data_IF_720017757115
#
_entry.id   IF_720017757115
#
_cell.length_a   1.000
_cell.length_b   1.000
_cell.length_c   1.000
_cell.angle_alpha   90.00
_cell.angle_beta   90.00
_cell.angle_gamma   90.00
#
_symmetry.space_group_name_H-M   'P 1'
#
loop_
_entity.id
_entity.type
_entity.pdbx_description
1 polymer ?
#
# COMPACT_ATOMS: atom_id res chain seq x y z
N UNK A 1 -3.63 48.42 -25.85
CA UNK A 1 -3.39 49.48 -26.70
C UNK A 1 -3.70 49.15 -27.81
N UNK A 2 -5.73 48.71 -27.90
CA UNK A 2 -5.76 48.87 -29.62
C UNK A 2 -7.01 49.91 -29.06
N UNK A 3 -6.57 50.52 -30.52
CA UNK A 3 -7.48 52.01 -31.27
C UNK A 3 -9.18 51.46 -31.11
N UNK A 4 -9.77 52.10 -30.41
CA UNK A 4 -10.73 53.01 -30.65
C UNK A 4 -10.91 53.39 -31.45
N UNK A 5 -11.63 53.03 -32.40
CA UNK A 5 -12.05 53.33 -33.43
C UNK A 5 -13.65 54.59 -33.02
N UNK A 6 -13.41 55.62 -32.44
CA UNK A 6 -14.63 56.30 -32.73
C UNK A 6 -15.45 56.33 -33.36
N UNK A 7 -16.41 55.66 -33.30
CA UNK A 7 -17.96 56.22 -34.12
C UNK A 7 -18.98 56.18 -33.32
N UNK A 8 -18.72 57.94 -33.45
CA UNK A 8 -19.86 58.38 -32.30
C UNK A 8 -21.11 58.01 -32.70
N UNK A 9 -21.61 56.97 -32.36
CA UNK A 9 -23.10 57.00 -32.24
C UNK A 9 -24.02 58.05 -31.61
N UNK A 10 -25.03 58.40 -32.57
CA UNK A 10 -25.53 59.98 -32.06
C UNK A 10 -26.55 59.29 -31.40
N UNK A 11 -27.06 58.41 -31.14
CA UNK A 11 -27.96 57.87 -29.81
C UNK A 11 -27.36 57.27 -28.59
N UNK A 12 -26.56 57.23 -28.51
CA UNK A 12 -25.08 56.67 -27.23
C UNK A 12 -25.80 55.31 -26.81
N UNK A 13 -25.91 54.72 -27.57
CA UNK A 13 -26.12 52.96 -27.66
C UNK A 13 -25.00 52.82 -28.17
N UNK A 14 -24.13 51.48 -28.02
CA UNK A 14 -23.22 50.97 -28.55
C UNK A 14 -23.65 49.43 -28.90
N UNK A 15 -24.21 49.13 -30.47
CA UNK A 15 -24.87 48.24 -30.77
C UNK A 15 -24.41 46.87 -30.41
N UNK A 16 -22.40 46.56 -30.07
CA UNK A 16 -22.03 45.79 -29.60
C UNK A 16 -22.02 45.28 -28.32
N UNK A 17 -22.48 46.75 -26.85
CA UNK A 17 -22.77 46.42 -25.85
C UNK A 17 -24.52 45.40 -25.73
N UNK A 18 -25.49 46.21 -26.40
CA UNK A 18 -26.82 46.11 -26.88
C UNK A 18 -26.47 44.03 -27.11
N UNK A 19 -25.85 43.69 -27.77
CA UNK A 19 -26.34 42.56 -28.18
C UNK A 19 -25.31 41.67 -27.16
N UNK A 20 -24.51 41.85 -26.31
CA UNK A 20 -23.81 41.09 -25.42
C UNK A 20 -24.93 41.36 -24.16
N UNK A 21 -25.20 41.92 -23.79
CA UNK A 21 -25.97 41.92 -22.64
C UNK A 21 -27.48 41.01 -23.06
N UNK A 22 -28.22 41.37 -23.99
CA UNK A 22 -29.14 40.20 -24.85
C UNK A 22 -29.28 38.73 -24.71
N UNK A 23 -27.67 38.52 -25.38
CA UNK A 23 -27.06 37.10 -25.27
C UNK A 23 -27.11 37.07 -24.09
N UNK A 24 -26.49 37.42 -22.97
CA UNK A 24 -26.21 37.34 -21.58
C UNK A 24 -27.77 36.76 -20.65
N UNK A 25 -28.31 37.78 -20.75
CA UNK A 25 -29.91 37.39 -20.57
C UNK A 25 -30.96 36.26 -21.19
N UNK A 26 -30.33 35.93 -22.35
CA UNK A 26 -30.79 34.98 -23.10
C UNK A 26 -30.23 33.40 -22.50
N UNK A 27 -29.12 33.23 -22.00
CA UNK A 27 -28.35 32.07 -21.59
C UNK A 27 -27.99 32.28 -20.44
N UNK A 28 -28.44 33.14 -19.60
CA UNK A 28 -28.51 32.87 -18.12
C UNK A 28 -29.45 31.89 -17.41
N UNK A 29 -30.66 31.70 -17.81
CA UNK A 29 -31.37 30.75 -17.33
C UNK A 29 -30.67 29.39 -17.64
N UNK A 30 -30.48 29.11 -19.03
CA UNK A 30 -30.27 27.87 -19.26
C UNK A 30 -28.71 27.35 -18.44
N UNK A 31 -27.58 28.61 -18.02
CA UNK A 31 -26.31 28.46 -17.46
C UNK A 31 -26.84 28.02 -15.89
N UNK A 32 -27.64 28.73 -15.41
CA UNK A 32 -28.03 28.58 -13.85
C UNK A 32 -28.18 26.76 -14.05
N UNK A 33 -29.12 26.41 -14.91
CA UNK A 33 -29.71 24.75 -15.06
C UNK A 33 -27.96 24.04 -15.08
N UNK A 34 -27.72 24.42 -15.92
CA UNK A 34 -26.41 23.39 -16.24
C UNK A 34 -25.33 23.88 -15.40
N UNK A 35 -24.90 24.81 -14.97
CA UNK A 35 -24.04 24.72 -12.86
C UNK A 35 -24.89 23.59 -12.22
N UNK A 36 -26.14 24.08 -11.74
CA UNK A 36 -26.61 23.40 -10.53
C UNK A 36 -26.86 21.68 -11.29
N UNK A 37 -27.11 21.28 -12.63
CA UNK A 37 -27.02 19.70 -12.61
C UNK A 37 -25.47 19.82 -12.72
N UNK A 38 -24.09 20.15 -13.21
CA UNK A 38 -22.85 20.29 -12.98
C UNK A 38 -23.13 19.81 -11.60
N UNK A 39 -23.05 20.62 -10.10
CA UNK A 39 -22.73 20.65 -9.20
C UNK A 39 -23.43 19.00 -8.42
N UNK A 40 -24.58 19.12 -9.02
CA UNK A 40 -25.30 17.63 -8.65
C UNK A 40 -24.63 16.41 -9.37
N UNK A 41 -24.62 16.22 -10.46
CA UNK A 41 -23.58 15.13 -11.04
C UNK A 41 -22.04 15.28 -10.29
N UNK A 42 -21.38 16.19 -9.92
CA UNK A 42 -20.18 16.97 -8.89
C UNK A 42 -20.62 15.77 -7.49
N UNK A 43 -21.18 16.40 -6.73
CA UNK A 43 -21.41 16.03 -5.81
C UNK A 43 -21.57 14.36 -5.82
N UNK A 44 -22.67 13.56 -6.91
CA UNK A 44 -22.81 12.41 -6.85
C UNK A 44 -21.77 11.70 -7.07
N UNK A 45 -20.81 11.87 -7.88
CA UNK A 45 -19.40 11.32 -8.09
C UNK A 45 -18.82 10.95 -6.90
N UNK A 46 -18.78 12.26 -5.83
CA UNK A 46 -18.22 12.31 -4.87
C UNK A 46 -18.39 11.61 -3.84
N UNK A 47 -19.83 11.26 -3.73
CA UNK A 47 -20.67 10.46 -2.52
C UNK A 47 -20.21 8.73 -2.99
N UNK A 48 -20.28 8.69 -4.35
CA UNK A 48 -20.36 7.49 -5.05
C UNK A 48 -18.70 6.77 -4.87
N UNK A 49 -17.51 7.51 -4.90
CA UNK A 49 -16.41 7.46 -4.28
C UNK A 49 -15.83 7.21 -2.85
N UNK A 50 -17.01 8.00 -2.43
CA UNK A 50 -16.67 7.66 -0.71
C UNK A 50 -17.51 6.52 -0.55
N UNK A 51 -18.39 6.02 -1.02
CA UNK A 51 -19.19 5.21 -0.80
C UNK A 51 -18.16 3.83 -0.96
N UNK A 52 -17.57 3.47 -2.35
CA UNK A 52 -16.88 2.57 -3.22
C UNK A 52 -15.61 2.34 -1.77
N UNK A 53 -15.10 3.54 -1.91
CA UNK A 53 -13.88 3.69 -0.62
C UNK A 53 -14.09 3.22 0.66
N UNK A 54 -15.55 3.35 1.32
CA UNK A 54 -15.65 2.85 2.81
C UNK A 54 -16.32 0.93 2.53
N UNK A 55 -16.97 0.59 1.08
CA UNK A 55 -17.17 -0.75 1.15
C UNK A 55 -15.73 -1.75 0.94
N UNK A 56 -14.65 -0.82 0.21
CA UNK A 56 -13.41 -1.92 -0.15
C UNK A 56 -13.04 -1.45 1.13
N UNK A 57 -12.79 -0.76 2.11
CA UNK A 57 -12.13 -0.94 3.21
C UNK A 57 -12.74 -2.26 4.09
N UNK A 58 -14.48 -2.05 4.06
CA UNK A 58 -14.63 -2.60 4.75
C UNK A 58 -14.80 -4.54 4.43
N UNK A 59 -14.52 -4.83 2.96
CA UNK A 59 -14.80 -6.15 2.02
C UNK A 59 -12.79 -6.12 2.62
N UNK A 60 -12.45 -5.76 2.25
CA UNK A 60 -10.32 -6.00 3.03
C UNK A 60 -10.67 -6.74 4.34
N UNK A 61 -11.05 -5.50 5.07
CA UNK A 61 -11.42 -6.70 6.76
C UNK A 61 -12.38 -7.88 6.88
N UNK A 62 -12.66 -7.78 5.89
CA UNK A 62 -13.83 -9.24 5.99
C UNK A 62 -12.72 -9.90 5.06
N UNK A 63 -12.30 -10.08 4.01
CA UNK A 63 -11.40 -10.64 3.52
C UNK A 63 -10.20 -11.63 4.90
N UNK A 64 -9.47 -10.32 5.80
CA UNK A 64 -8.71 -10.81 6.10
C UNK A 64 -9.25 -11.97 7.75
N UNK A 65 -10.53 -11.70 8.25
CA UNK A 65 -11.23 -12.61 8.90
C UNK A 65 -11.58 -13.49 8.49
N UNK A 66 -12.03 -13.29 7.46
CA UNK A 66 -11.95 -15.33 6.39
C UNK A 66 -11.01 -15.59 5.96
N UNK A 67 -9.62 -15.03 5.68
CA UNK A 67 -8.68 -15.53 6.25
C UNK A 67 -8.23 -16.38 7.14
N UNK A 68 -7.90 -18.15 6.30
CA UNK A 68 -7.58 -19.01 7.34
C UNK A 68 -6.95 -18.75 8.21
N UNK A 69 -6.21 -17.79 7.85
CA UNK A 69 -4.74 -17.22 8.75
C UNK A 69 -4.96 -16.79 10.29
N UNK A 70 -6.26 -15.62 10.40
CA UNK A 70 -6.49 -15.00 11.36
C UNK A 70 -7.03 -15.96 12.35
N UNK A 71 -8.36 -17.46 12.17
CA UNK A 71 -8.62 -18.10 12.69
C UNK A 71 -7.61 -19.02 13.46
N UNK A 72 -6.84 -19.88 12.80
CA UNK A 72 -5.86 -20.26 12.78
C UNK A 72 -4.67 -19.75 12.95
N UNK A 73 -4.71 -18.14 13.59
CA UNK A 73 -3.59 -17.43 14.00
C UNK A 73 -3.14 -18.66 15.18
N UNK A 74 -1.51 -18.45 15.06
CA UNK A 74 -0.54 -19.27 16.29
C UNK A 74 0.28 -18.36 16.80
N UNK A 75 -0.20 -18.03 18.39
CA UNK A 75 1.05 -16.94 19.36
C UNK A 75 2.10 -17.92 20.38
N UNK A 76 3.16 -17.91 19.93
CA UNK A 76 4.02 -18.34 21.30
C UNK A 76 4.59 -17.00 21.66
N UNK A 77 4.28 -18.16 23.30
CA UNK A 77 4.66 -17.59 24.49
C UNK A 77 5.76 -18.45 25.44
N UNK A 78 6.72 -17.50 25.81
CA UNK A 78 8.17 -17.80 26.25
C UNK A 78 8.46 -17.00 27.39
N UNK A 79 9.14 -17.06 28.27
CA UNK A 79 9.69 -16.17 29.59
C UNK A 79 10.58 -15.42 28.82
N UNK A 80 10.92 -14.40 29.18
CA UNK A 80 12.13 -13.06 28.54
C UNK A 80 13.27 -13.63 29.14
N UNK A 81 14.36 -13.59 28.31
CA UNK A 81 15.98 -13.58 28.59
C UNK A 81 16.02 -14.98 27.85
N UNK A 82 15.44 -16.34 27.38
CA UNK A 82 15.95 -17.28 27.16
C UNK A 82 16.26 -18.01 26.34
N UNK A 83 17.47 -17.00 25.91
CA UNK A 83 18.57 -17.71 24.50
C UNK A 83 17.91 -17.89 23.29
N UNK A 84 16.58 -17.48 22.75
CA UNK A 84 16.39 -17.97 21.92
C UNK A 84 14.61 -17.20 21.51
N UNK A 85 14.16 -17.65 20.45
CA UNK A 85 12.92 -16.85 19.99
C UNK A 85 12.15 -17.53 19.22
N UNK A 86 10.60 -17.99 19.52
CA UNK A 86 10.38 -18.83 18.10
C UNK A 86 8.88 -18.08 17.46
N UNK A 87 8.19 -18.53 16.45
CA UNK A 87 7.31 -17.83 15.88
C UNK A 87 6.66 -18.80 15.38
N UNK A 88 5.44 -18.52 15.07
CA UNK A 88 4.52 -20.06 14.94
C UNK A 88 3.54 -19.66 13.60
N UNK A 89 3.89 -20.32 12.33
CA UNK A 89 2.24 -20.34 11.30
C UNK A 89 1.13 -20.57 11.83
N UNK A 90 -0.12 -20.00 11.08
CA UNK A 90 -0.79 -20.38 11.24
C UNK A 90 -1.29 -22.40 11.05
N UNK A 91 -2.19 -22.51 12.03
CA UNK A 91 -2.44 -23.68 11.94
C UNK A 91 -1.25 -24.72 12.10
N UNK A 92 0.10 -24.11 13.14
CA UNK A 92 0.71 -25.23 14.00
C UNK A 92 -0.19 -25.61 15.05
N UNK A 93 0.48 -26.78 15.52
CA UNK A 93 0.30 -27.67 16.54
C UNK A 93 -0.11 -27.26 17.80
N UNK A 94 -1.11 -26.92 18.21
CA UNK A 94 -0.92 -26.19 19.48
C UNK A 94 -0.61 -26.85 20.91
N UNK A 95 -0.12 -26.54 21.49
CA UNK A 95 0.87 -27.83 22.96
C UNK A 95 1.89 -26.48 23.71
N UNK A 96 2.32 -27.00 24.40
CA UNK A 96 3.61 -26.82 25.44
C UNK A 96 4.46 -27.98 24.98
N UNK A 97 5.86 -27.12 25.09
CA UNK A 97 7.37 -27.77 24.03
C UNK A 97 8.27 -27.76 24.98
N UNK A 98 9.02 -28.35 25.68
CA UNK A 98 10.34 -28.38 26.34
C UNK A 98 11.49 -28.13 25.62
N UNK A 99 12.02 -26.67 25.10
CA UNK A 99 13.16 -26.78 24.70
C UNK A 99 14.36 -26.54 25.33
N UNK A 100 15.64 -26.89 24.87
CA UNK A 100 16.74 -27.03 25.22
C UNK A 100 17.70 -26.54 24.26
N UNK A 101 18.63 -25.56 24.18
CA UNK A 101 19.89 -24.93 23.58
C UNK A 101 20.68 -25.64 23.77
N UNK A 102 21.40 -26.77 23.62
CA UNK A 102 22.70 -26.74 23.64
C UNK A 102 24.10 -26.39 22.94
N UNK A 103 24.09 -25.79 21.47
CA UNK A 103 25.17 -25.06 20.74
C UNK A 103 24.68 -24.32 20.12
N UNK A 104 25.15 -23.61 19.78
CA UNK A 104 25.12 -22.36 18.05
C UNK A 104 25.64 -22.66 17.32
N UNK A 105 24.84 -22.45 15.99
CA UNK A 105 25.82 -22.67 15.13
C UNK A 105 26.98 -21.61 14.58
N UNK A 106 27.88 -21.23 14.60
CA UNK A 106 29.73 -20.93 14.40
C UNK A 106 29.95 -20.88 12.80
N UNK A 107 29.63 -19.30 12.26
CA UNK A 107 30.18 -19.60 11.07
C UNK A 107 32.12 -19.57 10.98
N UNK A 108 32.66 -19.75 10.27
CA UNK A 108 34.19 -20.29 10.17
C UNK A 108 35.09 -18.66 10.09
N UNK A 109 35.54 -18.47 10.46
CA UNK A 109 36.86 -17.24 10.79
C UNK A 109 38.59 -17.62 10.78
N UNK A 110 39.09 -17.15 9.30
CA UNK A 110 40.11 -17.64 9.49
C UNK A 110 41.03 -16.20 9.19
N UNK A 111 42.13 -16.07 9.40
CA UNK A 111 43.06 -15.28 9.55
C UNK A 111 44.50 -15.41 8.63
N UNK A 112 45.15 -14.53 8.13
CA UNK A 112 46.50 -14.91 7.11
C UNK A 112 47.23 -14.33 8.37
N UNK A 113 48.74 -14.17 8.33
CA UNK A 113 49.91 -13.51 9.33
C UNK A 113 49.92 -12.31 8.74
N UNK A 114 50.05 -11.43 9.47
CA UNK A 114 50.24 -9.81 8.98
C UNK A 114 51.35 -9.86 8.14
N UNK A 115 50.89 -8.72 6.94
CA UNK A 115 51.83 -8.19 6.10
C UNK A 115 51.87 -6.29 6.01
N UNK A 116 52.62 -6.14 5.86
CA UNK A 116 53.29 -4.57 5.74
C UNK A 116 52.68 -3.36 5.15
N UNK A 117 52.19 -2.66 5.28
CA UNK A 117 51.73 -1.83 4.25
C UNK A 117 50.28 -1.29 3.95
N UNK A 118 49.44 -2.00 4.61
CA UNK A 118 47.91 -1.22 4.89
C UNK A 118 47.11 -1.78 3.66
N UNK A 119 47.54 -3.09 3.30
CA UNK A 119 46.74 -3.82 2.38
C UNK A 119 47.20 -3.30 0.92
N UNK A 120 48.75 -2.81 1.18
CA UNK A 120 48.93 -2.42 -0.42
C UNK A 120 50.78 -3.42 -0.59
N UNK A 121 50.82 -4.24 0.05
CA UNK A 121 51.17 -5.69 -0.15
C UNK A 121 51.67 -6.11 -0.91
N UNK A 122 52.10 -6.20 -1.70
CA UNK A 122 52.26 -7.72 -3.20
C UNK A 122 52.52 -8.88 -2.44
N UNK A 123 51.68 -9.76 -2.28
CA UNK A 123 51.70 -11.10 -2.08
C UNK A 123 51.91 -12.19 -2.68
N UNK A 124 51.49 -11.78 -3.99
CA UNK A 124 51.90 -13.08 -5.18
C UNK A 124 50.95 -12.70 -6.25
N UNK A 125 51.23 -13.69 -7.02
CA UNK A 125 50.53 -14.37 -8.28
C UNK A 125 50.20 -15.98 -7.86
N UNK A 126 49.34 -16.46 -8.88
CA UNK A 126 48.57 -17.66 -9.14
C UNK A 126 47.35 -17.99 -8.61
N UNK A 127 46.92 -19.08 -8.40
CA UNK A 127 44.93 -19.51 -8.59
C UNK A 127 44.59 -19.99 -6.63
N UNK A 128 43.85 -19.42 -6.52
CA UNK A 128 43.30 -19.57 -5.10
C UNK A 128 42.03 -20.56 -5.41
N UNK A 129 41.85 -21.74 -5.00
CA UNK A 129 41.13 -22.58 -4.67
C UNK A 129 39.99 -22.61 -3.30
N UNK A 130 39.35 -22.17 -3.13
CA UNK A 130 38.62 -21.56 -1.49
C UNK A 130 37.27 -22.67 -1.88
N UNK A 131 37.38 -23.70 -1.16
CA UNK A 131 36.02 -25.11 -0.94
C UNK A 131 35.43 -24.11 0.56
N UNK A 132 33.91 -24.12 0.39
CA UNK A 132 33.15 -23.95 1.18
C UNK A 132 31.42 -24.92 1.40
N UNK A 133 30.95 -25.62 1.76
CA UNK A 133 29.72 -25.82 1.57
C UNK A 133 29.39 -26.74 0.24
N UNK A 134 30.66 -27.50 0.21
CA UNK A 134 30.62 -28.31 -1.16
C UNK A 134 30.77 -27.69 -2.18
N UNK A 135 30.98 -26.67 -2.12
CA UNK A 135 31.27 -25.34 -3.65
C UNK A 135 33.00 -25.01 -3.56
N UNK A 136 33.09 -25.05 -4.77
CA UNK A 136 34.36 -24.73 -4.81
C UNK A 136 35.02 -22.78 -5.52
N UNK A 137 35.44 -22.25 -5.47
CA UNK A 137 35.99 -21.00 -6.10
C UNK A 137 37.02 -20.79 -6.56
N UNK A 138 37.04 -20.66 -7.61
CA UNK A 138 38.35 -20.33 -8.37
C UNK A 138 38.89 -18.83 -8.59
N UNK A 139 39.84 -18.07 -7.60
CA UNK A 139 39.84 -16.92 -8.15
C UNK A 139 41.54 -16.88 -8.25
N UNK A 140 41.72 -16.32 -9.67
CA UNK A 140 42.87 -16.33 -10.41
C UNK A 140 43.49 -14.71 -9.87
N UNK A 141 44.73 -14.77 -9.30
CA UNK A 141 45.40 -13.80 -8.57
C UNK A 141 46.85 -13.59 -9.62
N UNK A 142 46.70 -12.22 -10.72
CA UNK A 142 47.31 -12.06 -11.25
C UNK A 142 48.60 -10.50 -11.03
N UNK A 143 49.32 -10.17 -11.58
CA UNK A 143 50.15 -8.94 -11.04
C UNK A 143 49.00 -7.90 -11.43
N UNK A 144 48.11 -8.04 -11.48
CA UNK A 144 47.25 -6.41 -11.64
C UNK A 144 46.66 -6.67 -10.58
N UNK A 145 46.11 -7.55 -9.60
CA UNK A 145 45.35 -7.91 -8.67
C UNK A 145 46.21 -8.73 -7.74
N UNK A 146 47.42 -8.60 -7.84
CA UNK A 146 48.43 -9.55 -6.80
C UNK A 146 48.55 -8.59 -5.76
N UNK A 147 47.79 -7.24 -4.84
CA UNK A 147 48.13 -6.92 -3.57
C UNK A 147 47.23 -7.59 -2.66
N UNK A 148 47.22 -7.21 -1.25
CA UNK A 148 46.74 -7.58 -0.26
C UNK A 148 44.91 -7.10 -0.76
N UNK A 149 45.05 -6.08 -0.88
CA UNK A 149 43.33 -5.45 -1.49
C UNK A 149 42.90 -6.25 -2.40
N UNK A 150 44.22 -6.38 -3.34
CA UNK A 150 43.33 -6.91 -5.20
C UNK A 150 42.93 -8.29 -4.81
N UNK A 151 43.63 -9.29 -3.74
CA UNK A 151 43.29 -10.54 -3.21
C UNK A 151 42.02 -10.42 -2.60
N UNK A 152 41.54 -9.69 -1.93
CA UNK A 152 40.25 -9.06 -0.83
C UNK A 152 39.25 -9.38 -1.57
N UNK A 153 39.66 -8.33 -2.89
CA UNK A 153 38.28 -7.33 -4.02
C UNK A 153 38.33 -9.07 -4.81
N UNK A 154 39.25 -9.72 -5.00
CA UNK A 154 38.91 -10.62 -6.10
C UNK A 154 38.19 -11.88 -5.78
N UNK A 155 38.15 -12.17 -4.42
CA UNK A 155 37.50 -13.22 -3.73
C UNK A 155 36.40 -12.52 -3.44
N UNK A 156 35.78 -11.38 -3.26
CA UNK A 156 35.16 -10.94 -3.13
C UNK A 156 33.91 -10.59 -4.34
N UNK A 157 34.81 -10.61 -5.36
CA UNK A 157 34.04 -10.75 -6.82
C UNK A 157 33.56 -12.32 -7.42
N UNK A 158 34.56 -12.78 -6.74
CA UNK A 158 34.44 -14.26 -7.74
C UNK A 158 33.07 -14.91 -6.80
N UNK A 159 33.08 -14.54 -5.06
CA UNK A 159 32.22 -14.91 -4.09
C UNK A 159 30.79 -14.74 -4.72
N UNK A 160 30.67 -13.86 -5.53
CA UNK A 160 29.44 -12.87 -5.81
C UNK A 160 28.40 -12.26 -4.34
N UNK A 161 29.01 -12.54 -3.32
CA UNK A 161 28.44 -12.03 -2.05
C UNK A 161 27.51 -13.22 -1.39
N UNK A 162 27.94 -14.65 -1.51
CA UNK A 162 27.12 -16.04 -1.54
C UNK A 162 28.94 -16.49 -0.89
N UNK A 163 28.08 -17.22 0.44
CA UNK A 163 28.79 -18.50 0.82
C UNK A 163 30.41 -17.99 2.01
N UNK A 164 31.28 -16.86 1.07
CA UNK A 164 32.22 -16.45 1.70
C UNK A 164 32.15 -15.13 1.33
N UNK A 165 33.13 -14.60 2.97
CA UNK A 165 33.26 -13.22 2.39
C UNK A 165 35.16 -13.05 2.92
N UNK A 166 35.60 -11.76 2.16
CA UNK A 166 37.04 -11.27 2.33
C UNK A 166 36.98 -10.12 3.36
N UNK A 167 37.85 -10.00 4.06
CA UNK A 167 38.22 -8.48 4.30
C UNK A 167 39.36 -8.56 4.85
N UNK A 168 39.87 -7.38 5.13
CA UNK A 168 41.32 -6.58 5.69
C UNK A 168 40.92 -6.19 6.85
N UNK A 169 41.53 -6.88 8.09
CA UNK A 169 41.94 -6.27 9.57
C UNK A 169 43.31 -5.68 9.80
N UNK A 170 43.35 -4.33 10.00
CA UNK A 170 45.61 -4.08 10.15
C UNK A 170 45.22 -4.40 12.10
N UNK A 171 46.10 -5.30 12.18
CA UNK A 171 46.64 -5.36 14.12
C UNK A 171 48.43 -4.87 13.66
N UNK A 172 48.51 -4.91 15.00
CA UNK A 172 49.83 -4.02 15.80
C UNK A 172 50.88 -4.80 14.48
N UNK A 173 50.83 -5.95 14.06
CA UNK A 173 51.63 -6.53 13.29
C UNK A 173 51.26 -6.67 11.83
N UNK A 174 50.55 -5.60 11.47
CA UNK A 174 50.54 -5.75 9.97
C UNK A 174 48.76 -5.58 9.76
N UNK A 175 48.73 -6.05 8.37
CA UNK A 175 47.32 -6.31 7.40
C UNK A 175 47.11 -7.81 7.48
N UNK A 176 45.96 -7.75 7.66
CA UNK A 176 45.22 -9.25 8.03
C UNK A 176 44.54 -9.53 6.58
N UNK A 177 44.61 -10.54 5.63
CA UNK A 177 43.07 -10.84 4.74
C UNK A 177 42.81 -11.96 6.11
N UNK A 178 41.07 -11.67 6.47
CA UNK A 178 40.53 -12.40 6.91
C UNK A 178 39.49 -13.35 6.26
N UNK A 179 38.89 -14.25 6.36
CA UNK A 179 37.99 -15.15 5.39
C UNK A 179 37.13 -15.48 6.37
N UNK A 180 35.76 -15.20 5.93
CA UNK A 180 34.69 -15.81 6.86
C UNK A 180 33.78 -16.11 6.29
N UNK A 181 33.30 -17.46 6.70
CA UNK A 181 31.63 -18.04 6.12
C UNK A 181 30.35 -17.19 5.82
N UNK A 182 29.43 -16.66 5.48
CA UNK A 182 28.63 -16.11 5.41
C UNK A 182 27.82 -17.00 6.21
N UNK A 183 27.67 -18.42 5.79
CA UNK A 183 27.04 -19.53 6.87
C UNK A 183 27.50 -20.14 7.93
N UNK A 184 26.79 -20.37 8.68
CA UNK A 184 26.91 -21.28 10.23
C UNK A 184 27.16 -22.86 9.93
N UNK A 185 27.95 -23.32 10.70
CA UNK A 185 28.24 -24.81 10.63
C UNK A 185 29.09 -25.56 9.97
N UNK A 186 29.31 -27.08 10.65
CA UNK A 186 30.46 -27.98 10.49
C UNK A 186 30.99 -28.54 8.93
N UNK A 187 29.26 -28.09 8.08
CA UNK A 187 29.12 -28.50 6.52
C UNK A 187 30.00 -26.91 6.03
N UNK A 188 29.70 -25.65 6.27
CA UNK A 188 30.30 -24.41 5.47
C UNK A 188 31.53 -24.87 6.17
N UNK A 189 32.75 -25.06 6.65
CA UNK A 189 34.21 -25.05 6.41
C UNK A 189 34.98 -24.27 5.57
N UNK A 190 35.63 -23.21 5.41
CA UNK A 190 36.63 -23.16 4.31
C UNK A 190 38.07 -24.26 4.72
N UNK A 191 38.09 -24.15 3.43
CA UNK A 191 39.72 -25.14 3.14
C UNK A 191 39.96 -24.10 1.50
N UNK A 192 41.50 -23.53 1.73
CA UNK A 192 42.15 -23.18 0.44
C UNK A 192 43.15 -23.70 0.39
N UNK A 193 43.29 -23.59 -0.96
CA UNK A 193 44.66 -24.30 -1.46
C UNK A 193 45.48 -23.43 -2.63
N UNK A 194 46.30 -23.35 -2.78
CA UNK A 194 47.33 -22.44 -3.82
C UNK A 194 47.72 -23.37 -5.05
N UNK A 195 47.49 -22.46 -5.70
CA UNK A 195 48.42 -23.53 -6.89
C UNK A 195 49.37 -22.50 -8.36
N UNK A 196 50.24 -22.56 -8.47
CA UNK A 196 50.77 -22.28 -9.80
C UNK A 196 51.52 -20.74 -9.47
N UNK A 197 51.85 -19.57 -10.46
CA UNK A 197 52.50 -18.58 -9.92
C UNK A 197 53.81 -18.81 -9.12
N UNK A 198 54.05 -17.83 -8.47
CA UNK A 198 55.63 -17.38 -7.67
C UNK A 198 55.26 -17.73 -6.16
N UNK A 199 54.37 -18.34 -5.65
CA UNK A 199 54.48 -19.51 -4.58
C UNK A 199 54.18 -18.44 -3.34
N UNK A 200 53.92 -17.22 -3.10
CA UNK A 200 53.41 -16.23 -2.57
C UNK A 200 52.02 -16.32 -1.18
N UNK A 201 51.19 -16.80 -2.60
CA UNK A 201 49.58 -17.25 -2.16
C UNK A 201 49.79 -18.31 -1.43
N UNK A 202 51.03 -19.19 -1.12
CA UNK A 202 50.62 -20.84 0.02
C UNK A 202 50.32 -19.79 1.32
N UNK A 203 51.18 -18.65 1.70
CA UNK A 203 50.53 -17.95 3.07
C UNK A 203 49.30 -17.92 3.85
N UNK A 204 48.09 -18.28 2.32
CA UNK A 204 46.64 -18.40 3.03
C UNK A 204 46.30 -19.88 2.59
N UNK A 205 46.93 -20.34 2.16
CA UNK A 205 46.61 -22.04 2.23
C UNK A 205 45.78 -22.38 3.72
N UNK A 206 45.03 -23.02 3.62
CA UNK A 206 44.42 -23.41 4.97
C UNK A 206 43.79 -24.95 4.50
N UNK A 207 43.93 -25.77 5.18
CA UNK A 207 43.42 -27.85 5.01
C UNK A 207 42.91 -27.95 6.56
N UNK A 208 43.20 -27.53 7.27
CA UNK A 208 42.72 -28.02 9.00
C UNK A 208 43.92 -28.40 9.62
N UNK A 209 45.08 -28.69 9.14
CA UNK A 209 46.49 -29.30 9.72
C UNK A 209 47.43 -27.55 10.75
N UNK A 210 48.16 -28.56 11.53
CA UNK A 210 48.94 -27.62 11.60
C UNK A 210 49.99 -27.22 11.39
N UNK A 211 50.06 -26.17 10.88
CA UNK A 211 50.88 -25.56 9.82
C UNK A 211 50.64 -24.93 8.63
N UNK A 212 49.18 -24.61 8.93
CA UNK A 212 48.34 -23.87 7.68
C UNK A 212 49.05 -22.39 7.47
N UNK A 213 48.97 -21.67 6.60
CA UNK A 213 49.36 -20.53 5.91
C UNK A 213 48.28 -19.16 6.51
N UNK A 214 47.09 -19.85 6.66
CA UNK A 214 46.17 -19.06 7.64
C UNK A 214 45.68 -19.53 9.13
N UNK A 215 45.48 -18.98 10.34
CA UNK A 215 44.89 -19.27 11.45
C UNK A 215 43.24 -19.54 11.66
N UNK A 216 43.36 -20.22 12.47
CA UNK A 216 41.72 -20.08 12.75
C UNK A 216 40.86 -19.44 13.39
N UNK A 217 40.38 -18.28 13.77
CA UNK A 217 39.96 -17.24 14.58
C UNK A 217 38.42 -17.73 15.86
N UNK A 218 37.72 -18.17 14.77
CA UNK A 218 36.47 -18.90 14.88
C UNK A 218 36.17 -20.30 13.90
N UNK A 219 36.05 -21.11 15.17
CA UNK A 219 35.64 -22.59 14.51
C UNK A 219 34.26 -22.78 14.08
N UNK A 220 34.21 -23.26 12.98
CA UNK A 220 32.68 -23.75 12.49
C UNK A 220 31.93 -24.97 13.88
N UNK A 221 30.59 -24.18 13.80
CA UNK A 221 29.99 -25.59 14.91
C UNK A 221 28.46 -25.93 14.31
N UNK A 222 27.87 -26.92 14.49
CA UNK A 222 26.62 -26.66 14.07
C UNK A 222 25.72 -26.09 15.42
N UNK A 223 24.14 -25.65 15.19
CA UNK A 223 23.47 -25.20 16.55
C UNK A 223 23.30 -26.76 16.69
N UNK A 224 22.99 -27.25 18.19
CA UNK A 224 22.44 -28.40 18.37
C UNK A 224 20.94 -27.50 19.51
N UNK A 225 19.67 -28.46 19.27
CA UNK A 225 18.62 -27.71 19.77
C UNK A 225 17.74 -29.50 20.17
N UNK A 226 17.42 -29.23 21.40
CA UNK A 226 16.30 -30.41 22.00
C UNK A 226 14.72 -29.87 22.09
N UNK A 227 14.03 -30.63 21.04
CA UNK A 227 12.60 -30.14 21.73
C UNK A 227 11.82 -31.33 21.65
N UNK A 228 11.66 -31.27 23.47
CA UNK A 228 10.73 -32.43 23.70
C UNK A 228 12.03 -34.03 24.09
N UNK A 229 13.20 -33.61 24.03
CA UNK A 229 14.04 -34.76 24.04
C UNK A 229 14.81 -35.06 22.81
N UNK A 230 13.83 -34.71 21.51
CA UNK A 230 14.50 -35.11 20.31
C UNK A 230 15.19 -34.00 19.59
N UNK A 231 16.86 -34.62 19.24
CA UNK A 231 17.54 -33.98 19.27
C UNK A 231 18.03 -33.43 17.60
N UNK A 232 18.27 -31.87 17.29
CA UNK A 232 18.23 -31.60 15.79
C UNK A 232 19.53 -30.75 15.83
N UNK A 233 20.25 -30.68 14.71
CA UNK A 233 21.91 -30.84 14.52
C UNK A 233 21.51 -29.35 13.04
N UNK A 234 21.71 -28.51 12.93
CA UNK A 234 21.92 -27.41 11.99
C UNK A 234 22.97 -26.64 11.46
N UNK A 235 22.92 -26.36 10.42
CA UNK A 235 24.08 -25.06 10.14
C UNK A 235 23.44 -23.65 10.26
N UNK A 236 22.00 -23.78 10.99
CA UNK A 236 21.39 -22.27 10.89
C UNK A 236 20.85 -22.15 12.74
N UNK A 237 21.51 -20.79 13.02
CA UNK A 237 20.77 -20.65 14.21
C UNK A 237 19.05 -20.22 14.19
N UNK A 238 18.47 -20.51 12.80
CA UNK A 238 17.22 -20.55 12.19
C UNK A 238 16.40 -21.79 12.32
N UNK A 239 15.74 -22.87 12.67
CA UNK A 239 15.49 -24.07 13.05
C UNK A 239 13.80 -24.09 12.80
N UNK A 240 13.73 -24.19 11.42
CA UNK A 240 11.96 -24.57 10.68
C UNK A 240 11.66 -25.32 10.61
N UNK A 241 11.73 -26.36 11.18
CA UNK A 241 11.89 -28.29 10.61
C UNK A 241 11.85 -28.72 11.95
N UNK A 242 12.29 -28.39 12.98
CA UNK A 242 11.80 -29.73 14.32
C UNK A 242 10.64 -29.63 14.64
N UNK A 243 9.43 -28.76 14.60
CA UNK A 243 8.45 -28.25 14.86
C UNK A 243 7.59 -27.82 13.67
N UNK A 244 6.40 -28.88 13.16
CA UNK A 244 5.95 -28.33 12.60
C UNK A 244 4.99 -27.13 12.62
N UNK A 245 5.45 -26.17 11.47
CA UNK A 245 4.99 -25.02 11.11
C UNK A 245 5.43 -23.86 12.72
N UNK A 246 6.44 -24.19 13.29
CA UNK A 246 7.37 -23.16 14.28
C UNK A 246 8.60 -23.23 14.07
N UNK A 247 9.17 -22.06 13.77
CA UNK A 247 10.45 -21.43 13.49
C UNK A 247 11.22 -21.00 14.90
N UNK A 248 12.23 -21.43 15.60
CA UNK A 248 13.12 -21.18 16.09
C UNK A 248 14.02 -20.53 15.58
N UNK A 249 14.88 -19.34 16.44
CA UNK A 249 15.84 -18.89 16.41
C UNK A 249 16.92 -18.52 17.20
N UNK A 250 17.63 -18.92 17.40
CA UNK A 250 18.23 -18.99 18.50
C UNK A 250 19.51 -18.16 18.48
N UNK A 251 19.50 -17.66 20.10
CA UNK A 251 20.22 -16.43 20.30
C UNK A 251 21.49 -16.64 20.84
N UNK A 252 21.49 -17.56 22.37
CA UNK A 252 22.42 -17.76 23.02
C UNK A 252 22.14 -19.66 23.36
N UNK A 253 23.58 -20.04 23.47
CA UNK A 253 23.31 -21.63 24.35
C UNK A 253 23.42 -21.28 25.66
N UNK A 254 22.54 -22.36 26.46
CA UNK A 254 22.35 -22.64 27.67
C UNK A 254 22.49 -23.73 27.90
N UNK A 255 23.05 -25.12 27.54
CA UNK A 255 22.97 -26.53 28.53
C UNK A 255 22.43 -26.71 29.81
N UNK A 256 21.73 -28.00 29.91
CA UNK A 256 21.40 -28.04 30.82
C UNK A 256 20.14 -27.10 31.27
N UNK A 257 19.63 -26.21 30.82
CA UNK A 257 19.00 -25.46 30.79
C UNK A 257 17.06 -25.60 29.83
N UNK A 258 16.38 -25.83 30.31
CA UNK A 258 15.11 -26.25 29.63
C UNK A 258 13.99 -25.40 30.13
N UNK A 259 13.86 -24.99 28.81
CA UNK A 259 12.28 -23.67 29.03
C UNK A 259 11.08 -24.12 27.92
N UNK A 260 9.90 -23.42 28.74
CA UNK A 260 9.00 -24.21 28.43
C UNK A 260 8.49 -23.02 27.42
N UNK A 261 8.02 -23.57 26.45
CA UNK A 261 7.45 -22.88 24.91
C UNK A 261 6.01 -23.42 24.47
N UNK A 262 5.21 -22.41 24.73
CA UNK A 262 3.64 -22.40 24.45
C UNK A 262 2.94 -21.93 23.50
N UNK A 263 2.67 -22.49 22.55
CA UNK A 263 1.97 -22.59 21.47
C UNK A 263 0.23 -22.70 21.68
N UNK A 264 -0.52 -20.64 21.90
CA UNK A 264 -1.66 -21.17 21.65
C UNK A 264 -2.04 -20.25 20.39
N UNK A 265 -3.75 -20.49 20.15
CA UNK A 265 -3.90 -19.60 19.47
C UNK A 265 -4.06 -18.48 19.32
N UNK A 266 -3.76 -17.48 18.70
CA UNK A 266 -3.49 -16.01 18.42
C UNK A 266 -4.52 -15.35 19.19
N UNK A 267 -5.58 -15.00 20.36
CA UNK A 267 -6.91 -14.43 20.25
C UNK A 267 -6.44 -12.92 20.33
N UNK A 268 -5.05 -12.00 20.64
CA UNK A 268 -4.86 -10.98 20.49
C UNK A 268 -5.18 -10.70 18.54
N UNK A 269 -4.56 -11.35 17.73
CA UNK A 269 -4.58 -11.10 16.46
C UNK A 269 -5.83 -10.97 15.90
N UNK A 270 -6.68 -12.10 16.90
CA UNK A 270 -8.50 -12.63 16.41
C UNK A 270 -8.63 -10.67 16.78
N UNK A 271 -8.68 -10.59 18.02
CA UNK A 271 -9.02 -9.28 18.90
C UNK A 271 -8.97 -8.51 17.78
N UNK A 272 -7.91 -7.86 17.06
CA UNK A 272 -7.40 -6.82 16.59
C UNK A 272 -8.24 -6.92 15.06
N UNK A 273 -8.01 -8.37 14.28
CA UNK A 273 -8.76 -7.98 13.28
C UNK A 273 -10.51 -7.75 13.29
N UNK A 274 -11.36 -8.55 14.53
CA UNK A 274 -12.04 -8.09 14.44
C UNK A 274 -12.95 -6.51 15.02
N UNK A 275 -11.86 -6.27 15.48
CA UNK A 275 -11.89 -4.88 15.95
C UNK A 275 -11.71 -3.84 14.63
N UNK A 276 -10.86 -4.17 13.92
CA UNK A 276 -10.78 -3.69 12.77
C UNK A 276 -12.17 -3.42 11.69
N UNK A 277 -12.78 -4.91 11.81
CA UNK A 277 -14.17 -4.87 11.02
C UNK A 277 -15.38 -3.81 11.38
N UNK A 278 -15.23 -4.09 12.71
CA UNK A 278 -16.10 -3.20 13.78
C UNK A 278 -15.81 -1.84 13.42
N UNK A 279 -14.56 -1.23 13.16
CA UNK A 279 -14.35 -0.15 12.94
C UNK A 279 -14.35 0.59 11.03
N UNK A 280 -14.18 -0.43 10.12
CA UNK A 280 -14.22 -0.23 8.91
C UNK A 280 -15.96 -0.32 8.80
N UNK A 281 -16.87 -1.30 9.23
CA UNK A 281 -18.57 -1.08 9.01
C UNK A 281 -19.09 -0.30 9.55
N UNK A 282 -18.70 0.64 10.69
CA UNK A 282 -18.95 1.76 11.26
C UNK A 282 -18.50 2.89 10.60
N UNK A 283 -17.55 2.67 10.03
CA UNK A 283 -16.95 3.89 8.53
C UNK A 283 -18.05 3.31 7.76
N UNK A 284 -18.25 2.71 7.01
CA UNK A 284 -19.15 2.12 6.05
C UNK A 284 -20.79 2.67 5.95
N UNK A 285 -21.05 2.36 7.67
CA UNK A 285 -22.11 3.21 7.98
C UNK A 285 -22.53 4.71 7.88
N UNK A 286 -21.29 5.50 8.50
CA UNK A 286 -21.27 7.06 7.77
C UNK A 286 -21.18 7.34 7.16
N UNK A 287 -20.06 6.49 6.09
CA UNK A 287 -20.17 6.92 4.58
C UNK A 287 -21.75 7.07 3.86
N UNK A 288 -22.53 5.95 4.27
CA UNK A 288 -23.79 5.68 3.84
C UNK A 288 -24.48 7.16 4.63
N UNK A 289 -24.68 7.45 5.66
CA UNK A 289 -25.48 8.33 6.33
C UNK A 289 -25.20 9.71 5.90
N UNK A 290 -23.90 10.07 5.81
CA UNK A 290 -23.17 11.21 5.13
C UNK A 290 -23.39 11.32 3.82
N UNK A 291 -23.66 10.42 2.61
CA UNK A 291 -24.12 10.71 1.94
C UNK A 291 -25.60 10.25 1.45
N UNK A 292 -26.59 10.03 2.57
CA UNK A 292 -28.37 9.62 2.29
C UNK A 292 -29.01 11.00 3.07
N UNK A 293 -28.04 11.06 4.18
CA UNK A 293 -29.25 12.04 5.22
C UNK A 293 -29.64 13.49 4.55
N UNK A 294 -31.01 13.75 5.32
CA UNK A 294 -31.17 14.95 4.84
C UNK A 294 -31.28 15.61 6.47
N UNK A 295 -30.13 17.18 5.93
CA UNK A 295 -29.89 18.35 7.49
C UNK A 295 -30.98 19.24 7.39
N UNK A 296 -31.63 19.06 8.58
CA UNK A 296 -32.98 19.31 8.69
C UNK A 296 -32.53 20.95 9.62
N UNK A 297 -31.61 21.39 9.44
CA UNK A 297 -30.95 22.63 10.29
C UNK A 297 -31.08 23.26 9.31
N UNK A 298 -29.89 23.00 8.16
CA UNK A 298 -29.46 23.68 6.50
C UNK A 298 -30.74 23.58 5.79
N UNK A 299 -31.46 22.41 5.81
CA UNK A 299 -32.74 21.87 4.55
C UNK A 299 -32.14 21.75 3.88
N UNK A 300 -30.81 20.68 3.54
CA UNK A 300 -29.99 20.61 2.89
C UNK A 300 -29.32 18.99 2.38
N UNK A 301 -30.67 18.09 1.39
CA UNK A 301 -30.38 16.64 1.02
C UNK A 301 -28.76 16.75 0.85
N UNK A 302 -28.45 15.57 1.48
CA UNK A 302 -27.28 14.63 0.65
C UNK A 302 -27.30 14.14 -0.70
N UNK A 303 -26.12 13.99 -1.46
CA UNK A 303 -25.85 13.58 -2.71
C UNK A 303 -26.71 12.24 -3.01
N UNK A 304 -27.00 11.63 -2.47
CA UNK A 304 -27.16 9.96 -2.43
C UNK A 304 -28.72 10.55 -1.97
N UNK A 305 -29.64 11.23 -1.43
CA UNK A 305 -30.38 10.89 -0.42
C UNK A 305 -31.54 10.51 -1.28
N UNK A 306 -32.74 9.73 -1.14
CA UNK A 306 -33.35 8.73 -1.67
C UNK A 306 -33.19 8.00 -2.84
N UNK A 307 -31.75 7.55 -3.12
CA UNK A 307 -31.16 6.61 -3.67
C UNK A 307 -31.25 5.03 -3.67
N UNK A 308 -31.94 4.62 -4.24
CA UNK A 308 -32.62 3.37 -4.39
C UNK A 308 -31.50 1.64 -4.15
N UNK A 309 -30.57 2.46 -4.67
CA UNK A 309 -29.53 1.44 -4.51
C UNK A 309 -29.17 1.26 -2.77
N UNK A 310 -28.40 2.78 -2.56
CA UNK A 310 -27.97 2.64 -1.48
C UNK A 310 -28.75 2.36 0.08
N UNK A 311 -30.27 2.33 -0.07
CA UNK A 311 -31.05 1.71 1.12
C UNK A 311 -31.24 0.19 0.56
N UNK A 312 -30.96 -0.37 -0.21
CA UNK A 312 -30.89 -1.64 -1.03
C UNK A 312 -29.79 -2.58 0.07
N UNK A 313 -28.42 -1.45 -0.73
CA UNK A 313 -27.39 -2.46 0.43
C UNK A 313 -27.51 -1.72 1.93
N UNK A 314 -27.69 -1.04 2.11
CA UNK A 314 -27.89 -0.83 3.92
C UNK A 314 -29.05 -1.66 4.51
N UNK A 315 -30.32 -2.03 3.76
CA UNK A 315 -30.97 -3.07 4.28
C UNK A 315 -30.87 -4.81 3.90
N UNK A 316 -29.51 -5.18 2.70
CA UNK A 316 -29.16 -5.95 3.40
C UNK A 316 -27.78 -6.31 3.90
N UNK A 317 -27.13 -5.60 4.53
CA UNK A 317 -26.37 -5.17 5.58
C UNK A 317 -26.75 -5.88 6.83
N UNK A 318 -28.18 -4.69 7.05
CA UNK A 318 -28.72 -4.74 8.81
C UNK A 318 -29.38 -6.12 8.39
N UNK A 319 -30.10 -6.90 7.45
CA UNK A 319 -30.80 -8.01 7.73
C UNK A 319 -29.45 -9.20 7.92
N UNK A 320 -28.61 -8.93 7.38
CA UNK A 320 -26.89 -10.24 7.68
C UNK A 320 -26.46 -9.80 8.93
N UNK A 321 -26.46 -9.28 9.40
CA UNK A 321 -26.44 -8.88 10.99
C UNK A 321 -27.23 -9.65 12.23
N UNK A 322 -28.42 -8.86 11.53
CA UNK A 322 -29.87 -9.19 12.42
C UNK A 322 -29.93 -10.90 12.55
N UNK A 323 -29.50 -11.70 11.56
CA UNK A 323 -29.77 -12.77 11.58
C UNK A 323 -28.52 -13.46 12.37
N UNK A 324 -27.66 -12.71 12.48
CA UNK A 324 -26.47 -13.19 13.51
C UNK A 324 -25.92 -12.46 14.44
N UNK A 325 -27.31 -11.86 15.26
CA UNK A 325 -27.04 -11.38 16.64
C UNK A 325 -26.88 -12.51 17.74
N UNK A 326 -27.16 -13.44 17.76
CA UNK A 326 -26.65 -14.10 18.71
C UNK A 326 -25.27 -14.73 18.78
N UNK A 327 -24.94 -14.82 17.64
CA UNK A 327 -23.49 -15.20 17.45
C UNK A 327 -22.60 -14.22 17.49
N UNK A 328 -22.84 -13.25 17.42
CA UNK A 328 -22.31 -11.63 17.03
C UNK A 328 -22.11 -11.01 18.73
N UNK A 329 -23.31 -11.42 19.77
CA UNK A 329 -23.08 -11.13 21.14
C UNK A 329 -22.33 -12.38 21.69
N UNK A 330 -22.55 -13.54 21.43
CA UNK A 330 -21.69 -14.47 22.26
C UNK A 330 -19.88 -14.45 21.55
N UNK A 331 -19.41 -13.49 20.98
CA UNK A 331 -18.62 -13.08 20.72
C UNK A 331 -18.08 -11.71 21.21
N UNK A 332 -19.30 -10.49 22.12
CA UNK A 332 -18.80 -9.32 22.64
C UNK A 332 -19.36 -8.44 21.75
N UNK A 333 -19.64 -8.74 20.75
CA UNK A 333 -20.51 -7.75 19.52
C UNK A 333 -21.77 -7.21 19.77
N UNK A 334 -21.97 -6.09 20.12
CA UNK A 334 -23.54 -5.59 20.25
C UNK A 334 -23.71 -4.81 19.19
N UNK A 335 -25.22 -4.90 18.84
CA UNK A 335 -25.70 -3.75 17.86
C UNK A 335 -26.20 -2.69 18.20
N UNK A 336 -25.99 -1.24 17.59
CA UNK A 336 -26.71 0.09 18.47
C UNK A 336 -28.15 -0.05 17.42
N UNK A 337 -28.89 0.90 17.82
CA UNK A 337 -30.53 1.04 17.56
C UNK A 337 -30.17 1.87 16.16
N UNK A 338 -29.09 2.63 16.21
CA UNK A 338 -28.91 2.62 14.43
C UNK A 338 -27.88 2.04 13.54
N UNK A 339 -27.69 0.90 13.92
CA UNK A 339 -27.25 -0.76 13.12
C UNK A 339 -25.62 -0.76 13.73
N UNK A 340 -25.16 0.48 14.72
CA UNK A 340 -23.38 0.76 14.51
C UNK A 340 -23.28 -0.50 15.60
N UNK A 341 -21.69 -1.24 15.71
CA UNK A 341 -21.46 -1.88 15.81
C UNK A 341 -20.44 -1.61 17.17
N UNK A 342 -20.70 -2.16 18.36
CA UNK A 342 -19.50 -1.88 19.55
C UNK A 342 -19.26 -3.39 20.00
N UNK A 343 -17.63 -3.85 20.37
CA UNK A 343 -16.90 -4.68 20.36
C UNK A 343 -16.27 -4.70 21.91
N UNK A 344 -16.98 -5.49 22.57
CA UNK A 344 -16.39 -5.54 24.39
C UNK A 344 -14.99 -6.61 24.34
N UNK A 345 -14.32 -6.33 24.54
CA UNK A 345 -12.89 -7.33 24.52
C UNK A 345 -13.05 -8.23 25.45
N UNK A 346 -13.37 -7.87 26.85
CA UNK A 346 -13.75 -8.59 27.89
C UNK A 346 -14.63 -10.24 28.02
N UNK A 347 -15.49 -9.62 27.01
CA UNK A 347 -16.90 -10.50 26.70
C UNK A 347 -16.44 -10.94 25.55
N UNK A 348 -15.27 -10.52 24.23
CA UNK A 348 -14.81 -11.21 23.29
C UNK A 348 -14.39 -12.43 23.61
N UNK A 349 -12.93 -12.06 24.86
CA UNK A 349 -12.07 -13.13 25.41
C UNK A 349 -12.25 -14.44 25.99
N UNK A 350 -13.70 -13.87 26.77
CA UNK A 350 -14.38 -14.86 27.56
C UNK A 350 -15.44 -15.41 26.68
N UNK A 351 -15.44 -15.06 25.68
CA UNK A 351 -16.53 -15.93 24.35
C UNK A 351 -16.01 -17.24 23.76
N UNK A 352 -14.36 -16.27 22.88
CA UNK A 352 -13.59 -17.28 22.69
C UNK A 352 -12.80 -18.93 23.00
N UNK A 353 -12.54 -18.02 24.43
CA UNK A 353 -12.34 -18.87 25.65
C UNK A 353 -13.07 -20.06 25.51
N UNK A 354 -14.54 -19.85 25.68
CA UNK A 354 -15.75 -20.79 26.03
C UNK A 354 -15.88 -21.99 24.66
N UNK A 355 -15.87 -20.70 23.40
CA UNK A 355 -16.20 -21.43 22.08
C UNK A 355 -15.30 -20.66 21.11
N UNK A 356 -13.98 -21.99 20.92
CA UNK A 356 -12.94 -21.69 20.27
C UNK A 356 -13.41 -21.18 18.97
N UNK A 357 -14.31 -22.13 18.31
CA UNK A 357 -15.40 -21.80 17.09
C UNK A 357 -16.13 -20.84 16.51
N UNK A 358 -16.73 -20.10 17.45
CA UNK A 358 -17.59 -19.29 17.84
C UNK A 358 -17.12 -18.14 16.26
N UNK A 359 -15.52 -17.59 16.46
CA UNK A 359 -15.44 -16.74 15.31
C UNK A 359 -15.36 -17.24 13.97
N UNK A 360 -14.87 -18.46 13.88
CA UNK A 360 -14.97 -18.82 12.20
C UNK A 360 -16.07 -19.33 11.45
N UNK A 361 -17.56 -19.35 12.87
CA UNK A 361 -18.84 -19.86 12.26
C UNK A 361 -19.29 -18.12 11.88
N UNK A 362 -18.93 -17.07 12.69
CA UNK A 362 -19.32 -15.95 11.75
C UNK A 362 -18.39 -15.71 10.69
N UNK A 363 -17.56 -15.34 10.83
CA UNK A 363 -16.64 -14.85 9.65
C UNK A 363 -15.46 -15.85 8.88
N UNK A 364 -15.98 -16.93 9.08
CA UNK A 364 -15.18 -17.75 8.53
C UNK A 364 -15.20 -17.77 6.65
N UNK A 365 -14.89 -18.38 5.95
CA UNK A 365 -15.00 -18.06 4.54
C UNK A 365 -15.95 -18.95 3.89
N UNK A 366 -16.61 -19.54 4.35
CA UNK A 366 -17.81 -20.19 3.77
C UNK A 366 -18.75 -18.89 3.20
N UNK A 367 -19.83 -19.53 2.05
CA UNK A 367 -21.23 -18.48 1.45
C UNK A 367 -21.80 -18.42 2.56
N UNK A 368 -22.06 -19.26 3.42
CA UNK A 368 -23.57 -19.18 4.57
C UNK A 368 -23.31 -18.00 5.37
N UNK A 369 -21.57 -18.42 5.94
CA UNK A 369 -21.24 -17.31 7.03
C UNK A 369 -21.60 -15.84 6.88
N UNK A 370 -21.28 -15.01 8.32
CA UNK A 370 -22.23 -13.28 8.37
C UNK A 370 -20.95 -12.85 7.16
N UNK A 371 -19.56 -13.37 7.12
CA UNK A 371 -18.92 -12.64 6.59
C UNK A 371 -18.70 -12.69 5.35
N UNK A 372 -19.25 -13.97 4.74
CA UNK A 372 -19.56 -14.65 3.16
C UNK A 372 -20.57 -13.84 2.24
N UNK A 373 -21.67 -13.75 3.05
CA UNK A 373 -22.69 -12.82 2.80
C UNK A 373 -22.49 -11.70 2.82
N UNK A 374 -21.71 -10.48 3.50
CA UNK A 374 -21.16 -9.46 3.53
C UNK A 374 -20.54 -9.31 2.40
N UNK A 375 -19.40 -10.18 2.41
CA UNK A 375 -18.42 -10.38 0.74
C UNK A 375 -18.86 -10.39 -0.03
N UNK A 376 -20.28 -10.84 0.03
CA UNK A 376 -20.68 -11.03 -1.49
C UNK A 376 -21.42 -9.53 -2.30
N UNK A 377 -21.84 -9.35 -0.71
CA UNK A 377 -22.62 -8.06 -0.85
C UNK A 377 -21.63 -6.32 -1.55
N UNK A 378 -20.33 -6.85 -0.74
CA UNK A 378 -19.64 -5.44 -1.61
C UNK A 378 -18.84 -6.07 -2.58
N UNK A 379 -18.64 -7.21 -3.11
CA UNK A 379 -18.78 -7.82 -4.50
C UNK A 379 -19.53 -7.16 -5.04
N UNK A 380 -20.79 -7.69 -5.00
CA UNK A 380 -21.75 -6.91 -6.15
C UNK A 380 -22.03 -5.70 -6.35
N UNK A 381 -21.34 -4.60 -5.30
CA UNK A 381 -21.44 -3.05 -5.26
C UNK A 381 -19.95 -2.39 -5.63
N UNK A 382 -18.64 -2.94 -5.76
CA UNK A 382 -17.35 -2.37 -5.96
C UNK A 382 -16.37 -3.44 -6.76
N UNK A 383 -16.95 -4.83 -7.60
CA UNK A 383 -16.29 -4.68 -8.59
C UNK A 383 -16.36 -4.69 -9.55
N UNK A 384 -15.60 -4.90 -10.71
CA UNK A 384 -15.63 -4.57 -12.10
C UNK A 384 -16.99 -5.02 -12.52
N UNK A 385 -17.92 -3.97 -13.04
CA UNK A 385 -19.36 -4.21 -13.07
C UNK A 385 -20.17 -4.22 -12.54
N UNK A 386 -19.76 -3.82 -10.82
CA UNK A 386 -20.62 -3.85 -10.19
C UNK A 386 -21.11 -2.58 -9.96
N UNK A 387 -22.65 -2.58 -9.08
CA UNK A 387 -23.61 -1.57 -9.25
C UNK A 387 -22.71 0.13 -9.22
N UNK A 388 -21.75 0.23 -8.33
CA UNK A 388 -20.82 1.85 -8.04
C UNK A 388 -20.44 1.62 -9.18
N UNK A 389 -19.61 1.45 -9.54
CA UNK A 389 -18.82 1.19 -10.78
C UNK A 389 -19.29 1.30 -12.06
N UNK A 390 -20.82 0.98 -12.26
CA UNK A 390 -21.81 1.36 -13.21
C UNK A 390 -22.72 2.27 -13.02
N UNK A 391 -22.86 3.03 -11.92
CA UNK A 391 -23.29 4.18 -10.91
C UNK A 391 -22.07 5.10 -11.57
N UNK A 392 -21.05 5.12 -11.34
CA UNK A 392 -19.74 5.81 -11.99
C UNK A 392 -19.73 6.10 -13.63
N UNK A 393 -19.70 4.99 -14.03
CA UNK A 393 -19.99 5.23 -15.72
C UNK A 393 -20.91 5.91 -16.12
N UNK A 394 -22.17 5.81 -15.77
CA UNK A 394 -23.48 6.78 -16.10
C UNK A 394 -23.15 8.13 -15.58
N UNK A 395 -22.91 8.67 -14.52
CA UNK A 395 -22.16 9.59 -14.07
C UNK A 395 -21.35 10.29 -15.23
N UNK A 396 -20.21 10.05 -15.59
CA UNK A 396 -19.33 10.11 -16.16
C UNK A 396 -19.46 10.27 -17.09
N UNK A 397 -20.99 9.57 -18.27
CA UNK A 397 -20.88 9.81 -19.53
C UNK A 397 -22.35 11.11 -18.94
N UNK A 398 -22.92 11.17 -18.21
CA UNK A 398 -23.47 12.53 -17.58
C UNK A 398 -23.10 13.82 -18.15
N UNK A 399 -21.66 14.22 -17.07
CA UNK A 399 -20.76 14.97 -17.10
C UNK A 399 -20.45 15.04 -18.98
N UNK A 400 -20.10 14.41 -19.46
CA UNK A 400 -19.99 14.55 -21.03
C UNK A 400 -20.77 14.79 -21.75
N UNK A 401 -21.83 14.44 -21.41
CA UNK A 401 -23.33 14.85 -22.29
C UNK A 401 -23.93 16.43 -22.11
N UNK A 402 -23.61 16.73 -20.62
CA UNK A 402 -24.04 17.87 -20.30
C UNK A 402 -22.55 19.08 -20.88
N UNK A 403 -21.27 18.61 -20.52
CA UNK A 403 -20.46 19.52 -21.52
C UNK A 403 -20.60 19.95 -22.87
N UNK A 404 -21.25 18.27 -23.86
CA UNK A 404 -21.36 19.05 -25.16
C UNK A 404 -22.01 19.76 -25.38
N UNK A 405 -23.73 19.77 -24.32
CA UNK A 405 -24.42 20.73 -24.21
C UNK A 405 -24.63 22.02 -23.82
N UNK A 406 -22.84 22.27 -23.03
CA UNK A 406 -22.52 23.77 -22.90
C UNK A 406 -22.19 24.45 -24.02
N UNK A 407 -21.09 23.43 -24.94
CA UNK A 407 -20.51 24.08 -25.77
C UNK A 407 -21.67 24.03 -27.23
N UNK A 408 -22.54 23.16 -27.39
CA UNK A 408 -23.84 23.69 -27.89
C UNK A 408 -24.49 24.63 -27.72
N UNK A 409 -24.79 25.36 -26.42
CA UNK A 409 -25.52 26.61 -26.41
C UNK A 409 -24.26 27.59 -26.85
N UNK A 410 -23.21 27.78 -26.51
CA UNK A 410 -22.12 28.43 -26.34
C UNK A 410 -21.91 28.74 -28.55
N UNK A 411 -22.00 28.04 -29.00
CA UNK A 411 -22.06 27.94 -30.34
C UNK A 411 -23.73 28.73 -30.90
N UNK A 412 -24.67 28.57 -29.86
CA UNK A 412 -25.44 29.33 -30.29
C UNK A 412 -26.16 30.65 -29.85
N UNK A 413 -25.66 30.87 -28.56
CA UNK A 413 -25.30 32.43 -28.16
C UNK A 413 -24.71 33.44 -29.56
N UNK A 414 -23.48 32.49 -29.58
CA UNK A 414 -22.50 33.08 -30.45
C UNK A 414 -23.23 33.64 -31.98
N UNK A 415 -24.02 32.97 -32.30
CA UNK A 415 -24.56 32.72 -33.61
C UNK A 415 -25.70 33.84 -33.20
N UNK A 416 -26.18 34.39 -32.08
CA UNK A 416 -27.15 34.96 -31.73
C UNK A 416 -26.89 36.19 -31.33
N UNK A 417 -25.69 36.58 -31.00
CA UNK A 417 -24.73 37.72 -30.65
C UNK A 417 -24.98 38.32 -31.89
N UNK A 418 -23.83 37.37 -33.01
CA UNK A 418 -23.83 38.02 -34.49
C UNK A 418 -24.82 38.91 -34.93
N UNK A 419 -26.29 38.02 -34.95
CA UNK A 419 -27.72 38.20 -35.57
C UNK A 419 -28.05 39.72 -34.55
N UNK A 420 -27.89 39.55 -33.35
CA UNK A 420 -28.54 40.71 -32.76
C UNK A 420 -27.45 42.27 -32.71
N UNK A 421 -26.31 42.05 -32.90
CA UNK A 421 -24.99 42.72 -33.81
C UNK A 421 -25.35 43.74 -34.79
N UNK A 422 -25.72 42.50 -35.86
CA UNK A 422 -26.33 42.89 -37.17
C UNK A 422 -27.91 43.85 -37.24
N UNK A 423 -28.82 43.48 -36.36
CA UNK A 423 -29.86 43.88 -36.27
C UNK A 423 -29.49 45.50 -35.22
N UNK A 424 -29.11 45.43 -34.82
CA UNK A 424 -28.50 47.19 -33.61
C UNK A 424 -27.71 47.62 -35.11
N UNK A 425 -26.70 47.65 -35.59
CA UNK A 425 -26.39 48.20 -36.60
C UNK A 425 -26.86 48.87 -37.72
N UNK A 426 -27.90 47.93 -38.21
CA UNK A 426 -29.37 48.16 -39.21
C UNK A 426 -29.99 49.42 -38.21
N UNK A 427 -30.38 49.00 -37.15
CA UNK A 427 -31.17 49.84 -36.33
C UNK A 427 -30.57 51.72 -36.08
N UNK A 428 -29.26 51.41 -36.14
CA UNK A 428 -28.60 53.23 -35.58
C UNK A 428 -28.06 53.37 -37.08
N UNK A 429 -28.13 52.64 -38.38
CA UNK A 429 -28.38 53.59 -39.60
C UNK A 429 -29.49 54.10 -39.89
N UNK A 430 -30.54 53.60 -39.76
CA UNK A 430 -31.60 53.50 -40.08
C UNK A 430 -31.62 55.13 -39.04
N UNK A 431 -31.44 55.38 -37.73
CA UNK A 431 -31.45 56.20 -36.98
C UNK A 431 -31.19 57.32 -37.31
N UNK A 432 -29.74 57.17 -37.80
CA UNK A 432 -28.91 58.14 -38.35
C UNK A 432 -29.43 58.88 -39.83
N UNK A 433 -30.25 57.72 -40.83
CA UNK A 433 -31.21 58.24 -41.89
C UNK A 433 -32.47 59.20 -41.00
N UNK A 434 -33.18 58.58 -40.21
CA UNK A 434 -34.15 59.71 -39.89
C UNK A 434 -33.48 60.99 -39.39
N UNK A 435 -32.31 60.96 -38.45
CA UNK A 435 -32.03 62.45 -37.94
C UNK A 435 -32.02 63.15 -39.07
N UNK A 436 -31.07 62.71 -40.20
CA UNK A 436 -30.51 63.27 -41.46
C UNK A 436 -31.73 64.08 -41.76
N UNK A 437 -32.93 63.24 -42.24
CA UNK A 437 -34.22 63.37 -42.89
C UNK A 437 -34.89 64.56 -41.79
N UNK A 438 -35.15 64.18 -40.41
CA UNK A 438 -35.79 65.22 -39.61
C UNK A 438 -34.78 66.63 -39.54
N UNK A 439 -33.53 66.48 -39.70
CA UNK A 439 -32.51 67.80 -39.69
C UNK A 439 -32.72 68.65 -41.20
N UNK A 440 -32.95 67.73 -42.25
CA UNK A 440 -33.65 68.50 -42.97
C UNK A 440 -34.79 69.10 -43.39
N UNK A 441 -35.94 68.38 -43.05
CA UNK A 441 -36.92 69.04 -42.91
C UNK A 441 -37.22 70.17 -41.88
N UNK A 442 -36.15 70.36 -40.87
CA UNK A 442 -36.11 71.09 -39.77
C UNK A 442 -35.54 72.46 -40.70
N UNK A 443 -34.36 72.36 -41.20
CA UNK A 443 -33.77 73.48 -41.95
C UNK A 443 -34.37 73.24 -43.24
N UNK A 444 -35.49 72.84 -44.17
CA UNK A 444 -36.52 73.08 -45.15
C UNK A 444 -37.67 74.48 -44.62
N UNK A 445 -38.19 73.33 -43.36
CA UNK A 445 -39.51 74.35 -42.40
C UNK A 445 -38.62 75.97 -42.05
N UNK A 446 -37.14 76.03 -41.67
CA UNK A 446 -36.43 77.35 -40.97
C UNK A 446 -36.45 78.21 -42.09
N UNK A 447 -36.29 77.60 -43.70
CA UNK A 447 -35.98 78.12 -44.67
C UNK A 447 -37.51 78.99 -45.16
N UNK A 448 -38.49 78.02 -44.96
CA UNK A 448 -39.74 78.43 -45.41
C UNK A 448 -40.39 79.95 -44.55
N UNK A 449 -40.44 79.22 -42.99
CA UNK A 449 -40.72 80.70 -42.13
C UNK A 449 -39.78 81.61 -42.63
N UNK A 450 -38.83 82.07 -42.97
CA UNK A 450 -37.82 83.19 -43.44
C UNK A 450 -38.65 84.32 -45.04
N UNK A 451 -39.50 83.57 -45.66
CA UNK A 451 -39.93 84.35 -46.99
C UNK A 451 -41.34 84.61 -46.21
N UNK A 452 -42.13 84.88 -45.48
CA UNK A 452 -43.14 85.56 -44.57
C UNK A 452 -42.22 87.33 -43.95
#
# INVERSE_FOLDING_TARGET
>A
MTTIGSTSSSSGIDPATMAAQLVAAERAPTDTRYAATQTKITAQVSAVATLRSAFSNLDSSLTVLQGGSTANARAVSLSANTGFSATAAAGAARGSYNVEVLSLAAAQKLASSGFSGDGTAVVGTGNLSISYGGKTLSVDITTANGTLSGIRDAINTAAGGSGISASIVNGDDGAHLVLTSLDGGTANQISVTASGGDGGLAAFSYDGSAGSGMNQLVAASDAQVKVDGVLRTSSSNTITDLVQGVTLNLKAAAPGTVISMDVATDTSAQLSAVKDFVDKFNAALYAIASTTNYNASTKVAAALNGDAMVRGVTSQLRNTLSANVVDLKSLGISIGTDGTLTLDQTQFNAGLSKDPAALSRVFGSGSDTMAGKMATTMGAMIDSGGLLSTRSDSLTAQTKKLDAQKEALDTRMAAAEARYKAQFTALDTMMTKLQSTSDFLTQQLNKSSSED
#
